data_IF_566434202748
#
_entry.id   IF_566434202748
#
_cell.length_a   1.000
_cell.length_b   1.000
_cell.length_c   1.000
_cell.angle_alpha   90.00
_cell.angle_beta   90.00
_cell.angle_gamma   90.00
#
_symmetry.space_group_name_H-M   'P 1'
#
loop_
_entity.id
_entity.type
_entity.pdbx_description
1 polymer ?
#
# COMPACT_ATOMS: atom_id res chain seq x y z
N UNK A 1 -40.48 28.98 -67.04
CA UNK A 1 -40.10 27.54 -67.48
C UNK A 1 -38.89 27.19 -65.73
N UNK A 2 -39.61 26.20 -64.62
CA UNK A 2 -39.08 26.22 -63.61
C UNK A 2 -38.63 25.08 -63.37
N UNK A 3 -36.84 25.34 -62.54
CA UNK A 3 -36.41 23.70 -62.64
C UNK A 3 -37.04 22.62 -61.54
N UNK A 4 -37.35 21.66 -62.12
CA UNK A 4 -38.32 20.68 -60.84
C UNK A 4 -37.14 20.57 -59.41
N UNK A 5 -38.13 20.40 -58.66
CA UNK A 5 -37.30 20.50 -57.10
C UNK A 5 -36.41 19.01 -57.37
N UNK A 6 -35.63 19.50 -56.26
CA UNK A 6 -34.22 18.45 -55.82
C UNK A 6 -34.69 17.04 -55.06
N UNK A 7 -34.49 16.15 -55.50
CA UNK A 7 -34.55 14.59 -54.66
C UNK A 7 -34.23 14.85 -52.84
N UNK A 8 -35.12 14.67 -52.23
CA UNK A 8 -34.54 14.18 -50.69
C UNK A 8 -33.18 13.57 -50.31
N UNK A 9 -32.28 13.87 -49.32
CA UNK A 9 -31.24 12.85 -49.54
C UNK A 9 -31.23 11.81 -48.37
N UNK A 10 -30.97 11.03 -48.18
CA UNK A 10 -30.52 9.98 -47.96
C UNK A 10 -30.48 9.62 -46.36
N UNK A 11 -31.17 8.93 -45.36
CA UNK A 11 -30.88 9.32 -44.02
C UNK A 11 -29.91 8.49 -43.95
N UNK A 12 -29.08 9.24 -42.43
CA UNK A 12 -27.71 9.23 -41.81
C UNK A 12 -27.63 7.58 -41.38
N UNK A 13 -26.44 7.61 -41.55
CA UNK A 13 -26.84 5.81 -40.89
C UNK A 13 -26.34 6.13 -39.46
N UNK A 14 -26.82 4.96 -38.86
CA UNK A 14 -27.51 4.65 -37.39
C UNK A 14 -26.29 5.30 -36.77
N UNK A 15 -26.12 5.78 -35.75
CA UNK A 15 -25.66 5.76 -35.03
C UNK A 15 -25.25 5.15 -34.24
N UNK A 16 -24.31 3.75 -34.02
CA UNK A 16 -23.85 2.89 -33.29
C UNK A 16 -23.85 3.14 -32.07
N UNK A 17 -24.50 2.83 -30.91
CA UNK A 17 -24.69 3.33 -29.08
C UNK A 17 -22.84 3.11 -28.77
N UNK A 18 -22.82 4.10 -28.00
CA UNK A 18 -21.60 3.72 -27.07
C UNK A 18 -21.49 2.49 -26.51
N UNK A 19 -20.35 1.35 -26.73
CA UNK A 19 -20.19 0.37 -26.53
C UNK A 19 -20.25 0.28 -24.88
N UNK A 20 -20.77 -0.26 -24.00
CA UNK A 20 -20.39 -0.63 -22.95
C UNK A 20 -18.88 -0.65 -22.31
N UNK A 21 -18.69 0.50 -21.17
CA UNK A 21 -17.30 0.07 -21.18
C UNK A 21 -17.01 -2.01 -20.51
N UNK A 22 -15.84 -1.81 -21.20
CA UNK A 22 -15.78 -3.58 -20.85
C UNK A 22 -15.30 -3.43 -19.14
N UNK A 23 -16.09 -4.62 -18.86
CA UNK A 23 -16.03 -5.23 -17.48
C UNK A 23 -14.65 -5.32 -17.23
N UNK A 24 -14.07 -4.89 -16.07
CA UNK A 24 -12.94 -4.80 -15.51
C UNK A 24 -12.37 -6.63 -15.27
N UNK A 25 -10.72 -6.39 -16.47
CA UNK A 25 -11.00 -7.94 -16.65
C UNK A 25 -10.59 -8.74 -15.46
N UNK A 26 -11.20 -9.95 -15.28
CA UNK A 26 -11.17 -10.65 -14.17
C UNK A 26 -9.35 -10.99 -13.73
N UNK A 27 -9.55 -11.03 -12.21
CA UNK A 27 -8.02 -11.73 -12.01
C UNK A 27 -7.40 -12.54 -12.61
N UNK A 28 -6.48 -12.83 -12.88
CA UNK A 28 -5.67 -13.86 -13.11
C UNK A 28 -5.97 -15.16 -12.52
N UNK A 29 -5.99 -16.06 -12.94
CA UNK A 29 -6.17 -17.32 -12.06
C UNK A 29 -5.01 -17.47 -11.35
N UNK A 30 -5.23 -18.22 -10.25
CA UNK A 30 -3.84 -18.78 -9.50
C UNK A 30 -2.67 -19.68 -10.18
N UNK A 31 -3.14 -19.97 -11.74
CA UNK A 31 -2.13 -20.35 -12.64
C UNK A 31 -1.37 -19.76 -13.50
N UNK A 32 -1.86 -18.70 -13.76
CA UNK A 32 -1.51 -17.45 -14.83
C UNK A 32 -0.81 -16.46 -14.10
N UNK A 33 -0.28 -16.51 -12.89
CA UNK A 33 1.07 -15.49 -12.81
C UNK A 33 2.05 -15.70 -13.23
N UNK A 34 2.65 -14.57 -13.87
CA UNK A 34 3.96 -14.43 -14.40
C UNK A 34 4.82 -14.93 -13.31
N UNK A 35 5.30 -15.34 -13.85
CA UNK A 35 7.70 -15.37 -12.79
C UNK A 35 8.41 -15.12 -12.51
N UNK A 36 9.03 -14.49 -11.93
CA UNK A 36 10.57 -13.86 -12.45
C UNK A 36 11.52 -15.17 -12.75
N UNK A 37 11.88 -14.40 -13.73
CA UNK A 37 12.84 -14.77 -14.82
C UNK A 37 14.51 -14.93 -14.25
N UNK A 38 14.53 -14.61 -13.30
CA UNK A 38 15.88 -14.31 -12.20
C UNK A 38 16.23 -13.78 -10.68
N UNK A 39 16.64 -14.24 -9.75
CA UNK A 39 17.35 -14.06 -8.45
C UNK A 39 17.87 -12.54 -9.05
N UNK A 40 17.89 -12.13 -9.89
CA UNK A 40 18.09 -10.60 -9.70
C UNK A 40 16.97 -9.49 -9.99
N UNK A 41 16.01 -10.02 -10.74
CA UNK A 41 15.01 -9.72 -10.76
C UNK A 41 13.80 -9.70 -9.73
N UNK A 42 14.25 -10.53 -8.90
CA UNK A 42 13.75 -10.55 -7.47
C UNK A 42 14.46 -9.52 -6.63
N UNK A 43 15.92 -9.10 -6.91
CA UNK A 43 16.95 -8.07 -6.23
C UNK A 43 16.10 -6.64 -6.37
N UNK A 44 16.07 -6.52 -8.20
CA UNK A 44 15.71 -4.98 -8.14
C UNK A 44 13.95 -5.12 -7.86
N UNK A 45 13.19 -5.92 -8.37
CA UNK A 45 11.66 -5.91 -8.17
C UNK A 45 11.71 -5.03 -6.37
N UNK A 46 12.30 -6.37 -4.99
CA UNK A 46 12.07 -5.79 -3.78
C UNK A 46 12.93 -4.48 -3.65
N UNK A 47 14.28 -3.78 -4.29
CA UNK A 47 14.62 -2.75 -4.50
C UNK A 47 13.60 -1.48 -4.46
N UNK A 48 13.31 -1.55 -5.76
CA UNK A 48 12.23 -0.64 -5.73
C UNK A 48 10.86 -0.59 -5.38
N UNK A 49 10.34 -1.23 -5.01
CA UNK A 49 9.93 -1.55 -3.58
C UNK A 49 10.16 -1.06 -2.25
N UNK A 50 10.99 -1.16 -1.60
CA UNK A 50 11.53 -0.39 -0.52
C UNK A 50 12.11 1.18 -0.96
N UNK A 51 12.36 1.41 -1.74
CA UNK A 51 12.60 2.65 -2.18
C UNK A 51 11.40 3.79 -2.59
N UNK A 52 10.30 2.97 -2.75
CA UNK A 52 8.67 3.34 -3.40
C UNK A 52 7.99 3.31 -1.37
N UNK A 53 7.66 2.32 -0.66
CA UNK A 53 7.21 2.12 0.19
C UNK A 53 6.70 3.09 1.14
N UNK A 54 7.05 4.61 1.14
CA UNK A 54 6.65 5.75 1.74
C UNK A 54 5.48 6.19 1.86
N UNK A 55 4.82 5.63 3.10
CA UNK A 55 2.94 6.34 3.25
C UNK A 55 1.86 4.96 3.30
N UNK A 56 2.85 4.06 2.88
CA UNK A 56 2.05 2.89 2.52
C UNK A 56 2.15 1.61 1.84
N UNK A 57 3.89 1.42 2.21
CA UNK A 57 4.24 0.07 2.04
C UNK A 57 3.25 -1.05 1.53
N UNK A 58 2.51 -1.28 1.60
CA UNK A 58 1.69 -2.75 1.73
C UNK A 58 0.60 -2.29 0.50
N UNK A 59 0.01 -1.06 0.75
CA UNK A 59 -0.19 -0.65 -1.10
C UNK A 59 0.79 -0.48 -2.12
N UNK A 60 1.60 -0.59 -2.14
CA UNK A 60 2.69 -0.40 -3.18
C UNK A 60 3.22 -1.74 -3.33
N UNK A 61 3.22 -2.57 -2.10
CA UNK A 61 3.51 -4.37 -2.63
C UNK A 61 2.52 -4.97 -3.21
N UNK A 62 1.15 -4.56 -2.74
CA UNK A 62 0.10 -4.90 -3.73
C UNK A 62 0.30 -4.71 -5.36
N UNK A 63 0.31 -3.34 -5.80
CA UNK A 63 0.45 -3.03 -7.04
C UNK A 63 1.50 -3.34 -7.75
N UNK A 64 2.92 -3.42 -7.16
CA UNK A 64 4.04 -3.94 -7.68
C UNK A 64 3.80 -5.65 -8.00
N UNK A 65 3.88 -6.87 -7.02
CA UNK A 65 3.58 -7.73 -7.24
C UNK A 65 2.15 -8.40 -7.80
N UNK A 66 1.60 -8.01 -7.73
CA UNK A 66 0.03 -8.15 -7.96
C UNK A 66 -0.91 -7.71 -9.72
N UNK A 67 -0.17 -6.00 -9.63
CA UNK A 67 -0.83 -5.40 -10.48
C UNK A 67 0.46 -5.08 -11.76
N UNK A 68 1.51 -4.98 -11.10
CA UNK A 68 2.78 -4.69 -12.39
C UNK A 68 3.40 -5.81 -12.79
N UNK A 69 3.50 -6.73 -11.13
CA UNK A 69 4.62 -7.95 -11.90
C UNK A 69 3.68 -9.17 -12.64
N UNK A 70 2.47 -9.05 -11.71
CA UNK A 70 1.40 -10.20 -11.78
C UNK A 70 2.33 -11.38 -11.26
N UNK A 71 3.01 -11.55 -10.39
CA UNK A 71 3.93 -13.07 -9.36
C UNK A 71 3.12 -13.52 -8.71
N UNK A 72 1.99 -13.13 -8.40
CA UNK A 72 0.58 -13.16 -7.63
C UNK A 72 -0.61 -12.59 -7.82
N UNK A 73 -1.81 -13.87 -7.31
CA UNK A 73 -3.30 -13.29 -7.39
C UNK A 73 -3.19 -12.05 -5.98
N UNK A 74 -4.50 -11.26 -6.05
CA UNK A 74 -4.86 -10.60 -4.85
C UNK A 74 -5.42 -11.35 -3.87
N UNK A 75 -5.62 -12.65 -3.95
CA UNK A 75 -6.33 -13.30 -2.74
C UNK A 75 -4.56 -14.38 -2.26
N UNK A 76 -3.81 -14.74 -3.35
CA UNK A 76 -2.47 -15.11 -2.44
C UNK A 76 -1.37 -14.20 -1.80
N UNK A 77 -1.58 -12.99 -2.22
CA UNK A 77 -1.45 -11.62 -1.53
C UNK A 77 -2.02 -11.67 -0.06
N UNK A 78 -3.53 -11.64 -0.10
CA UNK A 78 -4.29 -11.39 1.42
C UNK A 78 -3.64 -12.85 2.17
N UNK A 79 -3.35 -13.58 1.70
CA UNK A 79 -2.82 -15.52 1.86
C UNK A 79 -1.34 -14.87 2.74
N UNK A 80 -0.80 -14.50 1.89
CA UNK A 80 0.86 -14.13 2.32
C UNK A 80 0.73 -13.55 3.53
N UNK A 81 0.12 -12.31 3.30
CA UNK A 81 0.11 -11.25 4.30
C UNK A 81 -0.17 -12.08 5.75
N UNK A 82 -1.59 -12.31 5.63
CA UNK A 82 -2.22 -13.37 6.67
C UNK A 82 -0.94 -14.17 7.68
N UNK A 83 -0.44 -14.89 6.68
CA UNK A 83 0.78 -15.47 6.88
C UNK A 83 2.05 -14.39 7.88
N UNK A 84 2.59 -13.56 6.84
CA UNK A 84 3.41 -12.59 7.06
C UNK A 84 2.83 -12.08 8.76
N UNK A 85 2.03 -11.81 9.19
CA UNK A 85 1.33 -10.89 10.18
C UNK A 85 1.29 -11.59 11.55
N UNK A 86 1.67 -13.32 11.38
CA UNK A 86 1.51 -13.91 12.92
C UNK A 86 3.26 -13.99 12.83
N UNK A 87 4.54 -13.77 11.87
CA UNK A 87 5.53 -13.99 12.26
C UNK A 87 5.84 -12.75 13.01
N UNK A 88 6.88 -12.86 13.91
CA UNK A 88 7.63 -11.57 14.44
C UNK A 88 8.23 -10.59 12.98
N UNK A 89 8.25 -9.22 13.16
CA UNK A 89 8.77 -8.49 12.23
C UNK A 89 8.49 -7.76 11.57
N UNK A 90 8.72 -6.92 10.28
CA UNK A 90 8.05 -6.41 9.29
C UNK A 90 6.97 -7.10 8.30
N UNK A 91 5.90 -6.73 8.04
CA UNK A 91 5.17 -7.68 7.48
C UNK A 91 5.90 -7.86 5.77
N UNK A 92 6.36 -6.72 5.49
CA UNK A 92 6.50 -7.03 3.92
C UNK A 92 7.85 -7.22 4.06
N UNK A 93 8.80 -7.55 5.07
CA UNK A 93 10.49 -8.15 4.95
C UNK A 93 9.62 -9.84 4.89
N UNK A 94 8.97 -10.49 5.77
CA UNK A 94 8.72 -11.73 5.82
C UNK A 94 8.02 -12.05 4.30
N UNK A 95 7.06 -10.93 3.75
CA UNK A 95 6.82 -11.49 2.19
C UNK A 95 7.75 -11.38 1.38
N UNK A 96 8.58 -10.43 1.57
CA UNK A 96 9.90 -10.81 0.75
C UNK A 96 10.61 -11.98 0.84
N UNK A 97 10.83 -12.49 1.96
CA UNK A 97 11.30 -13.81 2.51
C UNK A 97 10.98 -15.20 1.55
N UNK A 98 9.25 -14.78 1.68
CA UNK A 98 8.61 -15.75 1.35
C UNK A 98 8.36 -16.18 -0.21
N UNK A 99 8.06 -14.53 -0.94
CA UNK A 99 8.44 -14.56 -2.20
C UNK A 99 9.35 -15.25 -2.61
N UNK A 100 10.47 -14.85 -1.91
CA UNK A 100 12.46 -15.21 -2.59
C UNK A 100 12.17 -16.44 -2.56
N UNK A 101 11.65 -17.27 -1.42
CA UNK A 101 12.15 -19.11 -0.92
C UNK A 101 11.02 -19.39 -2.02
N UNK A 102 9.66 -18.98 -2.30
CA UNK A 102 8.63 -19.55 -3.05
C UNK A 102 8.95 -20.06 -4.57
N UNK A 103 9.92 -18.82 -4.93
CA UNK A 103 10.67 -19.18 -6.60
C UNK A 103 12.00 -19.48 -6.76
N UNK A 104 12.87 -19.46 -6.07
CA UNK A 104 14.72 -19.60 -6.12
C UNK A 104 14.72 -19.90 -4.63
N UNK A 105 13.94 -20.45 -3.57
CA UNK A 105 14.04 -21.27 -2.49
C UNK A 105 14.98 -20.15 -1.52
N UNK A 106 15.94 -20.71 -0.77
CA UNK A 106 16.85 -19.84 0.11
C UNK A 106 17.66 -18.83 -0.25
N UNK A 107 17.97 -19.17 -2.00
CA UNK A 107 18.55 -17.79 -2.77
C UNK A 107 17.80 -16.79 -3.17
N UNK A 108 16.69 -16.96 -3.70
CA UNK A 108 15.69 -16.13 -3.91
C UNK A 108 15.34 -15.41 -2.47
N UNK A 109 15.21 -15.93 -1.53
CA UNK A 109 14.77 -15.47 -0.28
C UNK A 109 15.77 -14.25 0.50
N UNK A 110 17.16 -14.79 0.27
CA UNK A 110 18.12 -13.32 0.49
C UNK A 110 18.51 -12.60 -0.66
N UNK A 111 18.33 -13.13 -1.36
CA UNK A 111 18.14 -11.92 -2.33
C UNK A 111 17.29 -10.74 -2.27
N UNK A 112 15.76 -11.03 -2.26
CA UNK A 112 14.46 -10.72 -1.61
C UNK A 112 14.95 -9.50 -0.47
N UNK A 113 15.49 -10.05 0.25
CA UNK A 113 15.70 -9.46 1.26
C UNK A 113 16.98 -8.40 0.95
N UNK A 114 17.87 -8.98 0.58
CA UNK A 114 18.86 -8.03 -0.15
C UNK A 114 18.00 -6.55 -0.91
N UNK A 115 17.47 -7.13 -1.40
CA UNK A 115 17.12 -6.06 -2.53
C UNK A 115 16.49 -4.71 -1.56
N UNK A 116 15.36 -5.45 -0.47
CA UNK A 116 14.47 -3.99 0.63
C UNK A 116 15.70 -3.93 1.02
N UNK A 117 16.92 -4.30 1.56
CA UNK A 117 17.35 -3.71 2.29
C UNK A 117 19.00 -2.45 1.82
N UNK A 118 19.48 -3.07 1.03
CA UNK A 118 20.80 -3.07 0.29
C UNK A 118 21.36 -1.65 0.41
N UNK A 119 20.19 -1.42 -1.05
CA UNK A 119 20.23 0.07 -1.68
C UNK A 119 19.92 1.06 -0.46
N UNK A 120 18.20 0.93 -0.45
CA UNK A 120 17.76 1.60 1.08
C UNK A 120 18.73 2.13 2.51
N UNK A 121 19.94 1.14 2.73
CA UNK A 121 20.65 0.97 3.65
C UNK A 121 22.32 1.98 3.14
N UNK A 122 22.11 1.61 1.94
CA UNK A 122 23.33 2.56 1.10
C UNK A 122 23.35 3.68 1.30
N UNK A 123 21.80 4.54 0.31
CA UNK A 123 21.21 5.95 0.80
C UNK A 123 21.44 6.16 1.87
N UNK A 124 20.92 5.29 3.08
CA UNK A 124 20.59 6.31 4.35
C UNK A 124 22.31 6.69 4.77
N UNK A 125 22.98 5.28 4.83
CA UNK A 125 24.26 5.75 5.26
C UNK A 125 25.10 6.65 4.55
N UNK A 126 25.36 6.81 3.29
CA UNK A 126 26.20 8.10 2.53
C UNK A 126 25.34 8.84 2.78
N UNK A 127 24.10 9.57 3.36
CA UNK A 127 23.48 10.63 3.83
C UNK A 127 23.57 10.86 4.75
N UNK A 128 24.08 10.20 5.79
CA UNK A 128 24.66 9.95 7.23
C UNK A 128 25.97 10.35 7.05
N UNK A 129 26.81 9.95 6.67
CA UNK A 129 28.50 10.34 6.28
C UNK A 129 28.70 11.44 6.07
N UNK A 130 27.91 12.03 4.36
CA UNK A 130 27.92 12.72 4.16
C UNK A 130 27.39 14.14 5.19
N UNK A 131 26.16 13.72 5.78
CA UNK A 131 25.83 14.48 6.72
C UNK A 131 26.58 15.45 7.77
N UNK A 132 27.34 14.50 8.46
CA UNK A 132 28.44 15.14 9.34
C UNK A 132 29.44 15.92 8.88
N UNK A 133 29.95 16.06 7.92
CA UNK A 133 30.56 16.95 7.15
C UNK A 133 30.12 18.38 6.48
N UNK A 134 28.68 18.06 6.16
CA UNK A 134 27.90 19.41 5.82
C UNK A 134 26.62 20.12 6.71
N UNK A 135 26.44 19.12 7.91
CA UNK A 135 25.61 19.79 8.65
C UNK A 135 25.70 20.52 9.56
N UNK A 136 27.05 21.08 9.27
CA UNK A 136 26.71 22.91 9.50
C UNK A 136 26.33 23.40 8.63
N UNK A 137 25.88 23.47 7.62
CA UNK A 137 25.12 24.03 6.81
C UNK A 137 23.59 24.38 6.65
N UNK A 138 23.17 25.45 7.00
CA UNK A 138 21.60 25.67 6.71
C UNK A 138 20.85 25.05 5.57
N UNK A 139 21.41 24.98 4.53
CA UNK A 139 20.60 24.75 3.56
C UNK A 139 20.88 22.94 3.54
N UNK A 140 21.13 21.90 4.39
CA UNK A 140 21.20 20.47 4.75
C UNK A 140 20.52 20.59 5.47
N UNK A 141 20.54 21.70 6.92
CA UNK A 141 19.47 21.04 8.07
C UNK A 141 17.80 21.48 7.42
N UNK A 142 17.63 22.99 6.44
CA UNK A 142 16.51 22.73 5.35
C UNK A 142 15.88 21.71 4.52
N UNK A 143 16.63 20.93 3.75
CA UNK A 143 16.82 19.78 3.14
C UNK A 143 16.39 18.86 3.69
N UNK A 144 16.73 18.51 4.76
CA UNK A 144 16.26 17.22 6.00
C UNK A 144 15.24 17.76 6.74
N UNK A 145 15.09 18.42 7.03
CA UNK A 145 13.57 19.09 7.55
C UNK A 145 12.39 18.84 6.72
N UNK A 146 12.64 19.35 5.11
CA UNK A 146 11.58 19.50 4.11
C UNK A 146 11.29 17.86 3.93
N UNK A 147 12.48 17.06 3.53
CA UNK A 147 12.07 15.53 3.55
C UNK A 147 11.05 14.93 5.03
N UNK A 148 11.08 15.19 6.07
CA UNK A 148 10.79 14.65 6.92
C UNK A 148 9.11 15.21 6.88
N UNK A 149 8.72 16.64 6.49
CA UNK A 149 7.68 16.83 6.50
C UNK A 149 6.81 16.82 5.31
N UNK A 150 7.24 15.88 4.07
CA UNK A 150 6.96 15.72 2.82
C UNK A 150 6.23 13.86 3.51
N UNK A 151 7.42 13.37 4.01
CA UNK A 151 6.82 11.93 4.87
C UNK A 151 6.15 12.14 5.46
N UNK A 152 5.91 13.40 6.51
CA UNK A 152 4.61 13.57 7.75
C UNK A 152 3.25 13.57 6.76
N UNK A 153 3.50 14.73 5.98
CA UNK A 153 2.51 14.48 4.75
C UNK A 153 1.67 13.65 4.30
N UNK A 154 2.74 12.67 3.73
CA UNK A 154 2.21 11.45 3.18
C UNK A 154 1.87 10.31 4.11
N UNK A 155 2.32 10.51 5.15
CA UNK A 155 1.77 9.48 6.04
C UNK A 155 0.27 10.49 6.61
N UNK A 156 -0.38 11.49 6.95
CA UNK A 156 -1.37 12.17 6.93
C UNK A 156 -2.41 12.00 5.52
N UNK A 157 -1.90 12.12 4.34
CA UNK A 157 -2.78 11.59 3.51
C UNK A 157 -3.34 10.08 3.53
N UNK A 158 -2.09 8.97 3.61
CA UNK A 158 -2.76 7.88 3.83
C UNK A 158 -3.93 7.66 5.18
N UNK A 159 -3.10 8.20 6.37
CA UNK A 159 -4.42 8.36 7.17
C UNK A 159 -5.72 9.09 6.69
N UNK A 160 -5.99 10.20 6.47
CA UNK A 160 -6.95 10.59 5.44
C UNK A 160 -7.62 9.50 4.48
N UNK A 161 -6.91 8.85 3.36
CA UNK A 161 -7.33 7.68 2.52
C UNK A 161 -7.71 6.61 3.16
N UNK A 162 -7.69 6.43 4.40
CA UNK A 162 -8.20 5.36 5.33
C UNK A 162 -9.34 5.91 5.89
N UNK A 163 -10.21 6.97 5.87
CA UNK A 163 -10.97 7.68 6.77
C UNK A 163 -12.41 6.86 6.40
N UNK A 164 -13.14 7.57 5.48
CA UNK A 164 -13.57 6.49 4.93
C UNK A 164 -13.92 4.91 4.74
N UNK A 165 -13.32 4.22 5.12
CA UNK A 165 -12.90 2.99 5.32
C UNK A 165 -13.96 2.54 7.07
N UNK A 166 -13.63 3.78 7.39
CA UNK A 166 -13.92 3.88 9.08
C UNK A 166 -15.45 3.87 8.98
N UNK A 167 -16.88 4.35 7.73
CA UNK A 167 -17.95 4.60 8.06
C UNK A 167 -18.81 3.23 7.76
N UNK A 168 -17.66 2.23 7.06
CA UNK A 168 -18.42 0.71 6.83
C UNK A 168 -17.53 -0.18 8.35
N UNK A 169 -17.13 0.57 8.63
CA UNK A 169 -16.67 -0.59 9.93
C UNK A 169 -17.78 -0.68 11.04
N UNK A 170 -18.43 -2.15 11.66
CA UNK A 170 -19.11 -1.98 12.55
C UNK A 170 -19.40 -1.53 13.81
N UNK A 171 -18.06 -0.75 14.13
CA UNK A 171 -18.42 -0.04 14.97
C UNK A 171 -19.18 1.88 15.10
N UNK A 172 -18.96 1.57 13.71
CA UNK A 172 -19.37 3.65 13.25
C UNK A 172 -18.60 4.46 13.90
N UNK A 173 -18.73 5.48 12.65
CA UNK A 173 -17.86 6.73 12.34
C UNK A 173 -17.12 7.24 13.80
N UNK A 174 -18.35 7.40 14.56
CA UNK A 174 -17.74 8.86 15.73
C UNK A 174 -16.98 7.52 16.82
N UNK A 175 -17.15 7.08 17.29
CA UNK A 175 -16.48 5.77 18.45
C UNK A 175 -15.16 5.45 17.41
N UNK A 176 -14.85 5.22 16.62
CA UNK A 176 -13.90 5.24 15.84
C UNK A 176 -12.85 6.25 15.36
N UNK A 177 -13.74 6.98 15.14
CA UNK A 177 -12.70 8.92 15.41
C UNK A 177 -12.30 9.45 16.84
N UNK A 178 -13.03 8.90 17.99
CA UNK A 178 -12.71 9.38 19.24
C UNK A 178 -11.25 8.26 19.72
N UNK A 179 -11.62 6.79 19.31
CA UNK A 179 -10.59 6.02 19.40
C UNK A 179 -9.26 6.58 19.04
N UNK A 180 -9.16 7.12 17.54
CA UNK A 180 -8.05 7.70 16.53
C UNK A 180 -7.93 8.85 17.63
N UNK A 181 -8.32 9.62 17.67
CA UNK A 181 -8.09 11.34 18.55
C UNK A 181 -7.44 11.04 19.95
N UNK A 182 -7.63 9.52 20.43
CA UNK A 182 -7.21 8.79 21.86
C UNK A 182 -5.68 8.59 21.70
N UNK A 183 -5.87 7.35 20.55
CA UNK A 183 -4.30 7.16 20.48
C UNK A 183 -3.35 8.08 20.03
N UNK A 184 -3.99 9.28 19.54
CA UNK A 184 -3.08 10.81 18.82
C UNK A 184 -2.78 11.08 20.04
N UNK A 185 -3.49 11.77 20.99
CA UNK A 185 -3.34 12.35 22.22
C UNK A 185 -2.62 11.41 23.52
N UNK A 186 -3.01 9.86 23.20
CA UNK A 186 -2.10 9.31 24.16
C UNK A 186 -0.44 9.28 23.54
N UNK A 187 -0.38 9.05 22.26
CA UNK A 187 1.21 8.99 21.70
C UNK A 187 1.82 10.83 21.57
N UNK A 188 0.70 11.64 21.46
CA UNK A 188 1.85 13.30 21.30
C UNK A 188 1.97 13.44 22.63
N UNK A 189 0.78 13.75 23.90
CA UNK A 189 0.82 14.51 24.76
C UNK A 189 1.74 13.50 25.56
N UNK A 190 0.92 12.26 26.07
CA UNK A 190 1.27 11.67 27.49
C UNK A 190 2.37 10.61 27.04
N UNK A 191 3.28 10.56 25.77
CA UNK A 191 4.81 9.56 25.05
C UNK A 191 3.99 8.58 25.50
N UNK A 192 3.16 7.90 25.95
CA UNK A 192 2.74 6.60 26.29
C UNK A 192 4.16 5.54 25.00
N UNK A 193 4.52 4.47 25.53
CA UNK A 193 4.74 3.45 24.80
C UNK A 193 3.90 2.74 24.19
N UNK A 194 4.31 2.19 22.54
CA UNK A 194 3.06 1.93 21.90
C UNK A 194 2.26 0.62 22.14
N UNK A 195 3.07 0.19 23.17
CA UNK A 195 2.69 -1.63 23.56
C UNK A 195 0.96 -1.07 24.53
N UNK A 196 1.46 0.18 25.32
CA UNK A 196 0.57 0.19 26.11
C UNK A 196 -0.56 0.61 25.53
N UNK A 197 -0.27 1.36 24.31
CA UNK A 197 -1.68 2.32 23.81
C UNK A 197 -2.26 0.85 22.79
N UNK A 198 -1.71 0.10 22.34
CA UNK A 198 -2.24 -0.99 21.69
C UNK A 198 -3.22 -2.29 22.35
N UNK A 199 -2.53 -2.12 23.85
CA UNK A 199 -3.32 -3.26 24.64
C UNK A 199 -4.19 -2.19 25.01
N UNK A 200 -3.96 -1.19 25.54
CA UNK A 200 -5.69 -0.44 26.12
C UNK A 200 -6.64 0.03 25.28
N UNK A 201 -6.51 1.24 24.31
CA UNK A 201 -6.97 1.13 23.55
C UNK A 201 -7.74 0.52 22.07
N UNK A 202 -6.49 -0.12 21.80
CA UNK A 202 -6.32 -1.49 21.02
C UNK A 202 -7.93 -2.45 21.21
N UNK A 203 -7.40 -2.77 22.91
CA UNK A 203 -8.43 -3.83 23.30
C UNK A 203 -9.72 -3.02 23.48
N UNK A 204 -9.67 -2.18 23.89
CA UNK A 204 -11.51 -1.33 23.86
C UNK A 204 -11.86 -0.93 22.65
N UNK A 205 -10.85 -1.00 21.52
CA UNK A 205 -11.59 -1.34 20.14
C UNK A 205 -12.27 -2.53 19.43
N UNK A 206 -11.54 -3.22 20.09
CA UNK A 206 -11.66 -5.23 19.85
C UNK A 206 -13.27 -4.81 20.53
N UNK A 207 -13.34 -5.04 22.01
CA UNK A 207 -14.48 -5.07 22.29
C UNK A 207 -15.72 -4.58 22.10
N UNK A 208 -15.23 -3.03 21.77
CA UNK A 208 -16.21 -2.16 20.86
C UNK A 208 -17.02 -2.92 20.09
N UNK A 209 -16.01 -3.57 18.92
CA UNK A 209 -16.47 -4.01 17.63
C UNK A 209 -17.31 -5.16 17.80
N UNK A 210 -16.66 -6.05 18.36
CA UNK A 210 -17.41 -7.15 19.19
C UNK A 210 -18.81 -7.12 19.83
N UNK A 211 -18.87 -6.01 20.34
CA UNK A 211 -20.60 -6.02 20.83
C UNK A 211 -21.31 -4.99 20.01
N UNK A 212 -20.88 -4.70 19.06
CA UNK A 212 -21.69 -3.93 17.81
C UNK A 212 -22.01 -5.13 17.23
N UNK A 213 -21.00 -6.11 16.97
CA UNK A 213 -20.97 -7.63 15.94
C UNK A 213 -22.43 -7.93 16.16
N UNK A 214 -22.14 -8.01 17.51
CA UNK A 214 -23.41 -9.05 18.56
C UNK A 214 -24.47 -8.87 18.33
N UNK A 215 -24.99 -7.34 18.65
CA UNK A 215 -25.89 -6.28 18.29
C UNK A 215 -26.75 -6.46 17.34
N UNK A 216 -25.80 -6.24 15.78
CA UNK A 216 -26.42 -6.71 14.43
C UNK A 216 -27.05 -7.95 14.04
N UNK A 217 -26.38 -9.04 14.60
CA UNK A 217 -26.76 -10.20 14.85
C UNK A 217 -28.22 -10.58 15.70
N UNK A 218 -28.87 -9.61 16.67
CA UNK A 218 -29.82 -10.26 16.26
C UNK A 218 -30.68 -9.37 16.34
#
# INVERSE_FOLDING_TARGET
MAPPPSPPSPPAPAESAPADPAPPEPSPAPGDAASPQSVGELFWAFNRLALQGFGGVLAVAQRELVERLGWMSREEFVETLAVAQVLPGPNIVNISLMIGDRFFGMRGAMAALAGMMVVPAIIVLTLAALSTTWLASPRMTGALRGMGAVSAGLILATGLKLLPSLRKNPVGLWPGLALASLVFGATVWLKLPLFWIVLSVGGLGMALALIALRRSRR
#
